data_IF_524153416294
#
_entry.id   IF_524153416294
#
_cell.length_a   1.000
_cell.length_b   1.000
_cell.length_c   1.000
_cell.angle_alpha   90.00
_cell.angle_beta   90.00
_cell.angle_gamma   90.00
#
_symmetry.space_group_name_H-M   'P 1'
#
loop_
_entity.id
_entity.type
_entity.pdbx_description
1 polymer ?
#
# COMPACT_ATOMS: atom_id res chain seq x y z
N UNK A 1 -33.13 -9.17 4.83
CA UNK A 1 -31.94 -8.90 4.95
C UNK A 1 -31.51 -9.42 4.22
N UNK A 2 -30.13 -8.83 4.06
CA UNK A 2 -29.27 -9.82 2.76
C UNK A 2 -28.18 -10.94 3.72
N UNK A 3 -28.64 -12.25 3.80
CA UNK A 3 -27.58 -12.95 4.69
C UNK A 3 -26.18 -12.52 4.50
N UNK A 4 -25.60 -12.07 5.23
CA UNK A 4 -23.66 -11.54 4.99
C UNK A 4 -22.94 -12.80 5.24
N UNK A 5 -22.84 -13.62 4.20
CA UNK A 5 -21.82 -14.30 3.92
C UNK A 5 -20.48 -14.17 4.04
N UNK A 6 -19.72 -14.74 4.95
CA UNK A 6 -18.32 -14.61 4.87
C UNK A 6 -17.80 -15.67 3.68
N UNK A 7 -16.90 -15.47 3.07
CA UNK A 7 -15.91 -15.84 2.05
C UNK A 7 -14.56 -15.54 2.47
N UNK A 8 -14.27 -16.79 2.17
CA UNK A 8 -12.39 -17.00 2.59
C UNK A 8 -11.36 -15.65 0.99
N UNK A 9 -12.65 -16.14 0.35
CA UNK A 9 -11.85 -15.14 -1.14
C UNK A 9 -12.24 -13.85 -1.06
N UNK A 10 -12.78 -13.29 0.20
CA UNK A 10 -13.04 -12.03 -0.02
C UNK A 10 -11.88 -11.30 0.68
N UNK A 11 -11.33 -12.07 1.43
CA UNK A 11 -9.64 -11.42 1.63
C UNK A 11 -8.61 -11.44 0.97
N UNK A 12 -8.72 -12.51 -0.15
CA UNK A 12 -7.26 -12.83 -0.96
C UNK A 12 -7.88 -11.63 -1.97
N UNK A 13 -9.37 -11.41 -2.16
CA UNK A 13 -9.54 -10.57 -3.03
C UNK A 13 -8.94 -8.89 -2.52
N UNK A 14 -9.34 -8.40 -1.28
CA UNK A 14 -8.63 -7.13 -0.56
C UNK A 14 -7.84 -6.78 -0.50
N UNK A 15 -6.83 -7.99 -0.38
CA UNK A 15 -5.09 -8.04 -0.55
C UNK A 15 -4.92 -7.92 -1.54
N UNK A 16 -5.12 -8.32 -2.96
CA UNK A 16 -4.90 -7.92 -3.91
C UNK A 16 -5.01 -6.41 -4.35
N UNK A 17 -6.84 -6.11 -4.40
CA UNK A 17 -6.84 -4.80 -4.26
C UNK A 17 -6.03 -3.43 -3.28
N UNK A 18 -5.43 -4.17 -2.12
CA UNK A 18 -4.64 -3.28 -0.90
C UNK A 18 -3.71 -3.00 -1.74
N UNK A 19 -2.67 -4.51 -2.32
CA UNK A 19 -1.60 -4.04 -2.79
C UNK A 19 -1.26 -3.61 -3.99
N UNK A 20 -2.37 -3.49 -5.05
CA UNK A 20 -2.53 -2.41 -6.18
C UNK A 20 -2.68 -1.06 -5.97
N UNK A 21 -3.54 -0.76 -5.14
CA UNK A 21 -3.95 0.31 -4.34
C UNK A 21 -2.99 0.77 -3.72
N UNK A 22 -1.93 0.29 -3.07
CA UNK A 22 -0.87 0.75 -2.31
C UNK A 22 0.29 1.34 -3.17
N UNK A 23 1.05 0.38 -4.60
CA UNK A 23 1.74 0.57 -6.16
C UNK A 23 0.72 1.45 -6.46
N UNK A 24 -0.29 2.22 -6.59
CA UNK A 24 -0.46 3.65 -7.52
C UNK A 24 -0.50 4.46 -6.62
N UNK A 25 -0.97 4.22 -4.75
CA UNK A 25 -0.76 5.86 -4.38
C UNK A 25 1.31 5.67 -3.96
N UNK A 26 2.07 4.89 -4.32
CA UNK A 26 3.34 5.21 -4.24
C UNK A 26 3.72 5.53 -5.54
N UNK A 27 3.29 5.52 -6.67
CA UNK A 27 3.84 5.85 -7.73
C UNK A 27 3.08 7.20 -7.76
N UNK A 28 2.41 7.61 -7.28
CA UNK A 28 1.75 8.77 -7.74
C UNK A 28 2.00 9.44 -6.69
N UNK A 29 2.52 9.64 -5.55
CA UNK A 29 3.26 10.40 -4.38
C UNK A 29 4.54 10.66 -4.86
N UNK A 30 5.31 9.52 -5.47
CA UNK A 30 6.32 9.74 -5.74
C UNK A 30 6.75 11.05 -6.86
N UNK A 31 6.06 10.63 -7.95
CA UNK A 31 6.11 11.65 -8.93
C UNK A 31 5.75 13.11 -9.14
N UNK A 32 5.28 13.01 -7.31
CA UNK A 32 4.54 14.11 -6.90
C UNK A 32 6.04 15.00 -6.47
N UNK A 33 6.36 13.68 -5.42
CA UNK A 33 7.42 14.44 -4.82
C UNK A 33 9.03 14.33 -5.42
N UNK A 34 9.06 14.22 -6.68
CA UNK A 34 10.26 14.96 -7.34
C UNK A 34 9.97 15.98 -8.55
N UNK A 35 8.52 16.33 -8.65
CA UNK A 35 8.22 17.71 -9.28
C UNK A 35 8.52 18.18 -8.16
N UNK A 36 8.17 18.05 -6.91
CA UNK A 36 8.44 19.34 -6.03
C UNK A 36 10.04 19.34 -5.85
N UNK A 37 10.62 18.27 -5.77
CA UNK A 37 12.32 17.96 -5.55
C UNK A 37 12.62 19.01 -6.65
N UNK A 38 12.84 19.40 -8.23
CA UNK A 38 12.73 20.09 -9.20
C UNK A 38 13.15 21.52 -8.86
N UNK A 39 14.32 21.41 -8.33
CA UNK A 39 14.75 23.34 -8.08
C UNK A 39 14.92 24.19 -9.34
N UNK A 40 14.81 23.32 -10.74
CA UNK A 40 15.12 23.91 -11.75
C UNK A 40 13.56 24.28 -12.16
N UNK A 41 12.19 23.84 -11.51
CA UNK A 41 10.88 24.12 -11.91
C UNK A 41 10.53 25.27 -10.99
N UNK A 42 11.22 25.43 -9.94
CA UNK A 42 10.75 26.42 -8.85
C UNK A 42 11.80 27.84 -9.25
N UNK A 43 12.21 27.62 -10.54
CA UNK A 43 12.96 29.05 -10.61
C UNK A 43 14.18 29.32 -9.49
N UNK A 44 15.01 28.52 -8.89
CA UNK A 44 15.48 28.74 -7.87
C UNK A 44 17.02 28.41 -8.41
N UNK A 45 16.80 27.49 -10.12
CA UNK A 45 18.54 28.04 -10.36
C UNK A 45 19.04 28.99 -10.88
N UNK A 46 18.89 30.04 -10.46
CA UNK A 46 18.90 31.46 -11.24
C UNK A 46 19.78 32.32 -9.84
N UNK A 47 19.41 32.41 -8.94
CA UNK A 47 20.66 31.80 -7.77
C UNK A 47 20.34 33.55 -7.46
N UNK A 48 19.67 34.30 -7.79
CA UNK A 48 19.44 35.92 -7.29
C UNK A 48 18.70 36.30 -5.69
N UNK A 49 18.68 35.41 -5.12
CA UNK A 49 17.79 35.63 -3.86
C UNK A 49 18.45 35.04 -2.60
N UNK A 50 18.32 35.35 -1.32
CA UNK A 50 18.27 34.41 0.05
C UNK A 50 17.53 33.46 -0.19
N UNK A 51 16.02 33.68 -0.81
CA UNK A 51 14.93 32.67 -0.57
C UNK A 51 15.21 31.49 -1.41
N UNK A 52 15.97 31.60 -2.48
CA UNK A 52 16.85 30.58 -3.97
C UNK A 52 17.79 29.76 -2.66
N UNK A 53 18.61 30.31 -2.35
CA UNK A 53 19.50 29.63 -1.44
C UNK A 53 19.06 29.11 -0.12
N UNK A 54 17.81 29.24 0.73
CA UNK A 54 16.87 28.78 1.62
C UNK A 54 16.49 27.65 1.01
N UNK A 55 15.73 27.68 0.08
CA UNK A 55 15.21 26.55 -0.71
C UNK A 55 15.99 25.94 -1.33
N UNK A 56 16.93 26.26 -2.21
CA UNK A 56 18.04 24.71 -2.11
C UNK A 56 18.70 23.97 -0.84
N UNK A 57 18.81 24.38 0.03
CA UNK A 57 19.22 23.78 0.95
C UNK A 57 18.11 23.07 1.77
N UNK A 58 16.94 23.56 1.48
CA UNK A 58 15.89 22.46 2.39
C UNK A 58 14.89 21.70 2.14
N UNK A 59 15.04 22.14 0.54
CA UNK A 59 14.08 21.10 -0.39
C UNK A 59 14.52 19.86 -0.86
N UNK A 60 15.60 19.51 -0.90
CA UNK A 60 15.61 18.30 -1.12
C UNK A 60 15.83 17.13 0.17
N UNK A 61 16.12 18.03 1.75
CA UNK A 61 15.90 17.27 2.67
C UNK A 61 14.60 17.22 2.85
N UNK A 62 13.32 17.91 2.58
CA UNK A 62 12.57 17.84 2.65
C UNK A 62 11.52 16.56 1.63
N UNK A 63 12.28 16.46 0.06
CA UNK A 63 11.74 15.61 -0.37
C UNK A 63 11.88 14.25 -0.46
N UNK A 64 13.24 13.94 -0.13
CA UNK A 64 14.15 12.60 0.76
C UNK A 64 12.95 11.92 1.87
N UNK A 65 13.00 12.55 2.59
CA UNK A 65 11.74 12.62 3.93
C UNK A 65 10.81 12.12 3.30
N UNK A 66 10.08 12.71 2.31
CA UNK A 66 8.63 12.65 1.79
C UNK A 66 8.83 11.27 1.07
N UNK A 67 9.68 10.87 0.29
CA UNK A 67 10.44 9.66 -0.80
C UNK A 67 10.30 8.47 0.55
N UNK A 68 11.19 8.61 1.00
CA UNK A 68 11.23 7.57 2.32
C UNK A 68 9.95 7.42 3.15
N UNK A 69 9.20 8.69 3.30
CA UNK A 69 8.12 7.89 4.09
C UNK A 69 7.12 7.12 3.24
N UNK A 70 7.10 7.96 2.02
CA UNK A 70 6.02 7.15 0.61
C UNK A 70 6.40 5.62 0.75
N UNK A 71 7.48 5.49 0.45
CA UNK A 71 7.97 3.84 0.34
C UNK A 71 7.57 3.43 1.88
N UNK A 72 7.58 3.75 2.92
CA UNK A 72 7.45 2.80 4.15
C UNK A 72 6.27 2.97 4.40
N UNK A 73 5.23 3.62 3.66
CA UNK A 73 3.69 3.22 3.62
C UNK A 73 3.59 2.42 2.47
N UNK A 74 4.36 1.90 1.30
CA UNK A 74 3.91 1.43 0.39
C UNK A 74 4.42 0.03 0.86
N UNK A 75 4.96 -0.04 1.80
CA UNK A 75 6.04 -1.54 2.35
C UNK A 75 5.28 -2.24 3.66
N UNK A 76 4.48 -0.96 4.17
CA UNK A 76 3.75 -1.29 5.29
C UNK A 76 2.36 -2.16 4.49
N UNK A 77 2.03 -1.11 3.79
CA UNK A 77 0.43 -1.79 2.84
C UNK A 77 1.21 -3.13 2.28
N UNK A 78 1.49 -3.59 1.75
CA UNK A 78 2.51 -4.75 1.24
C UNK A 78 2.09 -5.74 2.32
N UNK A 79 2.70 -5.40 3.60
CA UNK A 79 3.00 -6.74 4.66
C UNK A 79 1.23 -6.54 4.96
N UNK A 80 0.55 -5.43 4.93
CA UNK A 80 -1.00 -5.88 5.52
C UNK A 80 -1.70 -6.79 4.44
N UNK A 81 -0.97 -6.23 3.23
CA UNK A 81 -2.18 -7.50 1.84
C UNK A 81 -1.71 -9.10 2.12
N UNK A 82 -0.72 -8.93 2.22
CA UNK A 82 -0.21 -10.34 2.60
C UNK A 82 -0.51 -11.36 3.83
N UNK A 83 -0.58 -10.10 5.19
CA UNK A 83 -1.47 -10.50 6.16
C UNK A 83 -3.05 -11.50 6.30
N UNK A 84 -3.74 -10.15 5.14
CA UNK A 84 -4.70 -10.66 4.42
C UNK A 84 -4.90 -11.46 3.17
N UNK A 85 -3.64 -11.47 2.70
CA UNK A 85 -3.78 -13.27 2.18
C UNK A 85 -3.91 -14.49 2.95
N UNK A 86 -2.60 -14.82 3.67
CA UNK A 86 -2.44 -16.03 4.48
C UNK A 86 -3.97 -15.59 5.51
N UNK A 87 -4.22 -14.80 6.07
CA UNK A 87 -6.01 -15.00 6.26
C UNK A 87 -6.75 -15.73 5.45
N UNK A 88 -6.94 -15.11 4.51
CA UNK A 88 -7.77 -16.01 3.95
C UNK A 88 -7.42 -17.21 3.36
N UNK A 89 -6.30 -17.84 3.38
CA UNK A 89 -5.80 -19.32 3.19
C UNK A 89 -6.19 -19.69 3.99
N UNK A 90 -5.65 -19.67 5.52
CA UNK A 90 -6.13 -20.55 6.48
C UNK A 90 -7.43 -20.94 6.78
N UNK A 91 -8.43 -19.20 6.31
CA UNK A 91 -9.78 -19.42 6.48
C UNK A 91 -10.22 -20.68 5.60
N UNK A 92 -9.72 -20.51 4.00
CA UNK A 92 -10.48 -21.54 3.30
C UNK A 92 -9.89 -23.32 3.25
N UNK A 93 -8.70 -23.46 4.18
CA UNK A 93 -8.27 -24.34 4.76
C UNK A 93 -9.25 -24.99 5.64
N UNK A 94 -9.40 -24.61 7.31
CA UNK A 94 -10.63 -24.59 7.83
C UNK A 94 -11.75 -24.97 6.99
N UNK A 95 -12.29 -24.17 6.30
CA UNK A 95 -13.77 -24.52 6.14
C UNK A 95 -13.19 -25.75 4.67
N UNK A 96 -12.49 -26.19 4.04
CA UNK A 96 -12.16 -27.49 3.64
C UNK A 96 -12.64 -28.42 4.41
N UNK A 97 -11.50 -28.09 5.81
CA UNK A 97 -11.29 -29.70 6.25
C UNK A 97 -12.74 -29.64 7.17
N UNK A 98 -13.50 -28.55 7.72
CA UNK A 98 -14.78 -28.71 8.28
C UNK A 98 -16.02 -29.65 7.14
N UNK A 99 -15.85 -28.96 6.04
CA UNK A 99 -16.64 -29.79 5.10
C UNK A 99 -16.60 -31.03 4.67
N UNK A 100 -15.27 -31.39 5.03
CA UNK A 100 -15.12 -32.85 4.82
C UNK A 100 -15.25 -33.78 5.63
N UNK A 101 -15.04 -33.19 7.33
CA UNK A 101 -15.45 -33.66 8.77
C UNK A 101 -16.62 -33.80 8.64
N UNK A 102 -17.75 -32.94 8.25
CA UNK A 102 -18.99 -33.08 8.33
C UNK A 102 -19.98 -34.06 7.28
N UNK A 103 -19.43 -34.10 5.96
CA UNK A 103 -19.69 -35.36 5.45
C UNK A 103 -19.11 -36.58 5.51
N UNK A 104 -18.14 -36.65 6.74
CA UNK A 104 -17.74 -38.00 7.27
C UNK A 104 -18.98 -38.01 8.67
N UNK A 105 -19.36 -37.48 8.99
CA UNK A 105 -20.33 -37.83 10.22
C UNK A 105 -21.51 -37.53 9.36
N UNK A 106 -22.04 -36.58 8.77
CA UNK A 106 -23.68 -36.85 8.56
C UNK A 106 -23.79 -37.68 7.61
N UNK A 107 -22.78 -38.50 6.88
CA UNK A 107 -22.98 -39.88 6.08
C UNK A 107 -22.95 -41.24 6.73
N UNK A 108 -23.30 -41.46 7.76
CA UNK A 108 -23.68 -42.10 9.13
C UNK A 108 -25.16 -41.84 9.01
#
# INVERSE_FOLDING_TARGET
MSEIRFSPQSWSRGAADVDATAEALARRALSIVERCGDLGRLGCNNGGTLADTALSMILPVLTSAAQEAVVGMAEGFGIEAENMRVTGENYAAIEETNTQLAALIGGN
#
